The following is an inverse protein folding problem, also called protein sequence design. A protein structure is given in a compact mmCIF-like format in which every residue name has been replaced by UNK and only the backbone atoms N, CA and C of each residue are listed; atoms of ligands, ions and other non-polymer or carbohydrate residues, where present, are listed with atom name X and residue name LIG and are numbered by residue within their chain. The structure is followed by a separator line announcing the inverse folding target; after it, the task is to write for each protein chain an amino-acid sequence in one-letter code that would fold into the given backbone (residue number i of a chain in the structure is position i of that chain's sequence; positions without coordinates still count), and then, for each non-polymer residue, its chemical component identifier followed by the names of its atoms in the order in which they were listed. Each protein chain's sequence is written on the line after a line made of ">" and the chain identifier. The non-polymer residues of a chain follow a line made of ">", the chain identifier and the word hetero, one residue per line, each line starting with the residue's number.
data_IF_599364734370
#
_entry.id   IF_599364734370
#
_cell.length_a   1.000
_cell.length_b   1.000
_cell.length_c   1.000
_cell.angle_alpha   90.00
_cell.angle_beta   90.00
_cell.angle_gamma   90.00
#
_symmetry.space_group_name_H-M   'P 1'
#
loop_
_entity.id
_entity.type
_entity.pdbx_description
1 polymer ?
#
# COMPACT_ATOMS: atom_id res chain seq x y z
N UNK A 1 -16.75 2.33 1.22
CA UNK A 1 -15.82 1.83 1.97
C UNK A 1 -14.39 2.18 1.69
N UNK A 2 -14.34 2.52 0.50
CA UNK A 2 -12.72 2.81 -0.30
C UNK A 2 -13.23 4.59 0.44
N UNK A 3 -14.19 5.44 0.05
CA UNK A 3 -14.76 6.43 0.15
C UNK A 3 -14.86 7.27 0.89
N UNK A 4 -15.40 5.96 1.56
CA UNK A 4 -15.67 6.31 3.35
C UNK A 4 -14.36 6.48 4.30
N UNK A 5 -13.11 5.54 4.22
CA UNK A 5 -11.82 5.40 4.75
C UNK A 5 -11.52 6.57 4.38
N UNK A 6 -11.75 7.00 3.04
CA UNK A 6 -10.99 8.43 2.92
C UNK A 6 -11.55 9.57 3.37
N UNK A 7 -12.78 9.93 3.35
CA UNK A 7 -13.41 10.43 3.76
C UNK A 7 -13.26 10.84 5.43
N UNK A 8 -13.33 9.96 6.27
CA UNK A 8 -12.61 9.98 7.63
C UNK A 8 -11.64 10.49 7.59
N UNK A 9 -10.55 10.12 7.16
CA UNK A 9 -8.95 10.48 7.12
C UNK A 9 -9.35 12.14 6.55
N UNK A 10 -10.04 13.08 5.37
CA UNK A 10 -9.68 14.00 5.48
C UNK A 10 -10.59 14.62 6.55
N UNK A 11 -11.74 14.11 7.24
CA UNK A 11 -12.52 15.34 7.96
C UNK A 11 -11.44 15.14 9.45
N UNK A 12 -10.65 14.26 9.80
CA UNK A 12 -9.75 14.14 10.81
C UNK A 12 -8.49 14.57 10.98
N UNK A 13 -7.27 14.54 9.30
CA UNK A 13 -6.14 14.92 9.47
C UNK A 13 -5.85 15.89 8.37
N UNK A 14 -7.33 16.45 7.70
CA UNK A 14 -7.08 17.39 6.54
C UNK A 14 -7.67 18.95 7.33
N UNK A 15 -9.23 18.08 7.56
CA UNK A 15 -10.34 19.41 7.60
C UNK A 15 -10.10 19.63 9.63
N UNK A 16 -9.76 18.74 10.07
CA UNK A 16 -9.22 18.80 11.48
C UNK A 16 -10.85 19.08 12.06
N UNK A 17 -12.14 18.27 11.53
CA UNK A 17 -12.85 18.69 12.03
C UNK A 17 -13.04 17.90 13.70
N UNK A 18 -13.02 16.97 14.34
CA UNK A 18 -13.19 16.48 15.74
C UNK A 18 -12.11 17.14 16.45
N UNK A 19 -11.53 18.12 15.98
CA UNK A 19 -9.98 18.71 16.97
C UNK A 19 -9.97 20.20 16.72
N UNK A 20 -11.51 20.87 16.22
CA UNK A 20 -11.69 22.46 16.08
C UNK A 20 -11.24 23.41 17.06
N UNK A 21 -11.84 22.96 18.24
CA UNK A 21 -12.02 23.31 19.52
C UNK A 21 -10.94 23.29 20.12
N UNK A 22 -9.78 22.52 19.71
CA UNK A 22 -8.52 22.29 20.22
C UNK A 22 -7.80 23.56 20.07
N UNK A 23 -6.80 23.78 21.12
CA UNK A 23 -5.37 24.49 20.48
C UNK A 23 -4.44 24.62 19.38
N UNK A 24 -4.60 25.35 18.76
CA UNK A 24 -3.56 25.39 17.34
C UNK A 24 -2.48 26.13 17.52
N UNK A 25 -0.91 25.04 16.84
CA UNK A 25 0.34 25.95 16.85
C UNK A 25 0.63 26.27 15.46
N UNK A 26 1.20 28.02 15.32
CA UNK A 26 2.06 27.62 14.13
C UNK A 26 3.12 26.26 13.99
N UNK A 27 3.50 25.80 12.75
CA UNK A 27 4.20 24.68 12.41
C UNK A 27 5.30 25.53 11.25
N UNK A 28 6.44 26.07 11.65
CA UNK A 28 7.26 26.39 10.88
C UNK A 28 7.73 25.60 9.77
N UNK A 29 7.92 24.63 9.82
CA UNK A 29 8.35 23.22 8.88
C UNK A 29 7.50 23.36 7.65
N UNK A 30 6.10 23.27 8.19
CA UNK A 30 4.52 22.63 7.15
C UNK A 30 4.54 24.11 6.88
N UNK A 31 4.29 25.49 6.95
CA UNK A 31 3.94 26.94 6.88
C UNK A 31 2.29 26.95 7.79
N UNK A 32 1.93 26.03 8.26
CA UNK A 32 0.26 26.44 8.58
C UNK A 32 0.19 25.65 10.12
N UNK A 33 -0.61 26.15 10.42
CA UNK A 33 -1.49 25.79 12.28
C UNK A 33 -1.82 24.39 11.69
N UNK A 34 -1.35 23.42 12.74
CA UNK A 34 -1.36 21.97 13.75
C UNK A 34 -2.61 21.81 14.67
N UNK A 35 -3.40 21.46 14.87
CA UNK A 35 -3.65 20.97 16.54
C UNK A 35 -2.29 20.83 16.99
N UNK A 36 -2.11 21.43 18.86
CA UNK A 36 -1.15 20.96 19.67
C UNK A 36 -1.21 20.03 20.09
N UNK A 37 0.06 19.42 20.27
CA UNK A 37 0.31 18.11 20.41
C UNK A 37 0.89 17.07 19.31
N UNK A 38 0.83 17.61 18.21
CA UNK A 38 1.03 17.28 17.02
C UNK A 38 2.72 17.56 16.40
N UNK A 39 3.35 16.52 15.88
CA UNK A 39 4.78 16.58 15.62
C UNK A 39 5.59 15.97 14.22
N UNK A 40 5.77 17.13 13.40
CA UNK A 40 6.80 16.36 12.43
C UNK A 40 7.19 15.67 12.43
N UNK A 41 7.50 14.57 11.95
CA UNK A 41 8.47 13.49 12.19
C UNK A 41 9.12 12.75 10.71
N UNK A 42 10.16 12.41 10.69
CA UNK A 42 10.62 11.60 9.76
C UNK A 42 10.04 10.41 9.11
N UNK A 43 9.49 9.61 7.98
CA UNK A 43 9.09 8.35 7.64
C UNK A 43 10.09 7.49 8.35
N UNK A 44 11.02 7.84 8.44
CA UNK A 44 11.96 6.16 8.81
C UNK A 44 12.28 6.56 10.84
N UNK A 45 11.90 7.20 11.46
CA UNK A 45 11.29 7.24 12.94
C UNK A 45 10.34 6.71 13.17
N UNK A 46 9.14 6.50 11.92
CA UNK A 46 7.53 6.10 12.14
C UNK A 46 7.40 4.74 11.45
N UNK A 47 8.06 4.26 10.42
CA UNK A 47 7.98 3.21 9.87
C UNK A 47 9.81 2.67 9.17
N UNK A 48 9.37 0.72 9.17
CA UNK A 48 10.97 0.72 8.81
C UNK A 48 11.12 0.61 7.71
N UNK A 49 11.63 0.96 6.47
CA UNK A 49 11.97 1.01 5.39
C UNK A 49 12.66 0.04 5.06
N UNK A 50 11.86 -0.96 3.66
CA UNK A 50 12.57 -2.21 3.41
C UNK A 50 12.97 -1.72 1.86
N UNK A 51 14.14 -1.35 1.66
CA UNK A 51 14.02 -1.52 -0.39
C UNK A 51 13.99 -2.81 -0.48
N UNK A 52 13.24 -2.95 -1.60
CA UNK A 52 13.58 -4.50 -2.35
C UNK A 52 15.01 -4.94 -2.98
N UNK A 53 14.69 -6.63 -3.37
CA UNK A 53 15.56 -6.70 -4.03
C UNK A 53 15.59 -8.12 -4.79
N UNK A 54 15.65 -7.66 -6.42
CA UNK A 54 15.56 -9.16 -7.40
C UNK A 54 16.36 -10.19 -6.64
N UNK A 55 15.63 -11.31 -6.41
CA UNK A 55 16.13 -12.68 -6.23
C UNK A 55 16.87 -12.98 -7.85
N UNK A 56 17.87 -14.09 -8.07
CA UNK A 56 18.18 -14.83 -9.31
C UNK A 56 17.39 -14.96 -10.02
N UNK A 57 16.81 -14.75 -11.07
CA UNK A 57 15.45 -15.37 -11.78
C UNK A 57 15.07 -16.89 -12.19
N UNK A 58 16.64 -17.92 -11.97
CA UNK A 58 16.44 -18.88 -11.97
C UNK A 58 15.90 -20.13 -10.92
N UNK A 59 15.34 -18.60 -10.01
CA UNK A 59 14.49 -19.65 -8.72
C UNK A 59 12.93 -19.19 -9.15
N UNK A 60 12.50 -18.16 -10.12
CA UNK A 60 11.17 -17.54 -10.39
C UNK A 60 10.19 -18.87 -10.97
N UNK A 61 9.09 -19.45 -10.85
CA UNK A 61 8.08 -20.08 -10.80
C UNK A 61 7.04 -19.55 -10.91
N UNK A 62 5.81 -20.16 -12.04
CA UNK A 62 4.36 -19.87 -11.81
C UNK A 62 3.57 -21.66 -11.10
N UNK A 63 4.66 -22.05 -10.55
CA UNK A 63 3.91 -23.39 -10.04
C UNK A 63 3.95 -23.19 -8.55
N UNK A 64 3.87 -22.18 -7.82
CA UNK A 64 3.28 -21.78 -6.49
C UNK A 64 4.59 -22.20 -5.40
N UNK A 65 5.32 -22.75 -6.43
CA UNK A 65 7.04 -23.26 -4.86
C UNK A 65 7.88 -21.32 -4.74
N UNK A 66 7.42 -21.47 -3.19
CA UNK A 66 7.72 -20.53 -2.59
C UNK A 66 7.14 -19.47 -1.89
N UNK A 67 7.55 -18.67 -2.10
CA UNK A 67 6.80 -16.93 -1.54
C UNK A 67 6.64 -16.32 -3.07
N UNK A 68 5.01 -15.65 -2.72
CA UNK A 68 4.78 -15.00 -4.25
C UNK A 68 5.72 -13.82 -4.06
N UNK A 69 5.70 -13.85 -5.85
CA UNK A 69 7.02 -12.22 -5.96
C UNK A 69 6.46 -11.04 -6.38
N UNK A 70 6.84 -10.10 -6.03
CA UNK A 70 6.07 -8.66 -6.64
C UNK A 70 7.89 -8.16 -7.33
N UNK A 71 7.79 -8.08 -8.04
CA UNK A 71 9.05 -7.51 -8.90
C UNK A 71 8.85 -5.95 -9.20
N UNK A 72 7.70 -5.26 -9.38
CA UNK A 72 7.12 -4.00 -9.52
C UNK A 72 5.54 -3.51 -9.41
N UNK A 73 5.53 -2.55 -10.38
CA UNK A 73 3.77 -2.01 -10.69
C UNK A 73 2.76 -3.52 -11.22
N UNK A 74 3.89 -4.38 -12.00
CA UNK A 74 2.56 -5.06 -12.94
C UNK A 74 2.40 -6.25 -12.27
N UNK A 75 1.99 -6.28 -10.79
CA UNK A 75 1.74 -7.36 -9.77
C UNK A 75 1.00 -6.51 -8.79
N UNK A 76 0.59 -5.12 -8.72
CA UNK A 76 -0.06 -4.22 -7.95
C UNK A 76 -1.89 -4.24 -8.69
N UNK A 77 -2.49 -4.74 -7.74
CA UNK A 77 -3.57 -4.91 -8.34
C UNK A 77 -4.30 -3.13 -7.25
N UNK A 78 -5.73 -3.55 -7.60
CA UNK A 78 -6.25 -2.09 -7.39
C UNK A 78 -5.99 -1.50 -5.87
N UNK A 79 -6.02 -2.59 -4.65
CA UNK A 79 -5.23 -2.41 -3.18
C UNK A 79 -4.54 -3.66 -2.90
N UNK A 80 -4.38 -4.63 -3.02
CA UNK A 80 -3.58 -5.85 -2.67
C UNK A 80 -3.22 -6.32 -3.98
N UNK A 81 -1.85 -6.75 -3.67
CA UNK A 81 -1.13 -7.20 -5.03
C UNK A 81 -1.58 -8.55 -5.62
N UNK A 82 -1.43 -8.99 -6.98
CA UNK A 82 -1.82 -9.76 -7.89
C UNK A 82 -0.50 -10.38 -8.69
N UNK A 83 0.02 -11.75 -8.07
CA UNK A 83 1.15 -12.16 -8.88
C UNK A 83 0.84 -13.40 -9.06
N UNK A 84 1.04 -13.71 -10.13
CA UNK A 84 1.40 -15.10 -10.45
C UNK A 84 2.62 -16.04 -10.58
N UNK A 85 3.69 -15.11 -9.98
CA UNK A 85 5.09 -15.14 -10.08
C UNK A 85 5.70 -15.54 -8.45
N UNK A 86 6.08 -16.90 -8.11
CA UNK A 86 6.78 -17.17 -6.75
C UNK A 86 8.11 -17.20 -6.87
N UNK A 87 8.46 -17.13 -5.94
CA UNK A 87 10.53 -17.45 -5.99
C UNK A 87 10.60 -18.41 -4.85
N UNK A 88 11.21 -19.57 -5.05
CA UNK A 88 11.71 -20.47 -4.33
C UNK A 88 13.18 -20.04 -2.90
N UNK A 89 13.46 -19.06 -2.96
CA UNK A 89 14.79 -18.74 -2.45
C UNK A 89 14.41 -17.59 -2.11
N UNK A 90 15.26 -17.15 -0.63
CA UNK A 90 14.92 -15.88 0.24
C UNK A 90 15.40 -14.59 -0.48
N UNK A 91 14.92 -13.88 0.43
CA UNK A 91 14.29 -12.58 -0.28
C UNK A 91 14.61 -11.41 0.57
N UNK A 92 14.27 -9.67 0.17
CA UNK A 92 13.04 -9.13 1.35
C UNK A 92 11.97 -9.51 1.34
N UNK A 93 11.49 -9.32 2.50
CA UNK A 93 9.96 -9.28 2.37
C UNK A 93 9.20 -8.18 3.12
N UNK A 94 7.92 -8.22 2.61
CA UNK A 94 6.64 -7.38 2.61
C UNK A 94 6.16 -8.36 3.66
N UNK A 95 5.00 -8.05 4.72
CA UNK A 95 4.58 -8.94 5.28
C UNK A 95 3.17 -8.16 5.40
N UNK A 96 2.07 -9.36 6.00
CA UNK A 96 0.59 -8.25 6.21
C UNK A 96 0.55 -6.88 6.58
N UNK A 97 -0.14 -6.42 6.27
CA UNK A 97 -0.20 -4.44 6.12
C UNK A 97 0.97 -3.88 5.90
N UNK A 98 2.07 -4.49 5.16
CA UNK A 98 2.93 -3.71 4.92
C UNK A 98 2.64 -2.39 4.04
N UNK A 99 3.08 -1.42 3.46
CA UNK A 99 2.96 -0.49 2.72
C UNK A 99 3.62 -0.63 1.38
N UNK A 100 3.46 -1.29 0.20
CA UNK A 100 4.33 -1.18 -0.90
C UNK A 100 4.18 -0.15 -1.66
N UNK A 101 4.88 0.44 -2.02
CA UNK A 101 5.49 1.74 -2.83
C UNK A 101 6.28 1.25 -4.14
N UNK A 102 5.92 1.92 -5.21
CA UNK A 102 6.93 2.13 -5.97
C UNK A 102 7.96 2.78 -5.94
N UNK A 103 9.33 2.20 -6.69
CA UNK A 103 10.47 3.33 -6.16
C UNK A 103 11.23 3.49 -7.57
N UNK A 104 10.65 2.76 -8.69
CA UNK A 104 11.07 2.82 -9.54
C UNK A 104 9.91 3.09 -10.77
N UNK A 105 10.33 3.22 -11.63
CA UNK A 105 9.14 4.17 -12.68
C UNK A 105 7.93 3.25 -13.49
N UNK A 106 6.49 3.74 -13.16
CA UNK A 106 6.15 4.70 -12.53
C UNK A 106 6.25 5.03 -11.25
N UNK A 107 7.08 5.91 -10.27
CA UNK A 107 7.36 5.87 -8.78
C UNK A 107 5.78 6.49 -8.12
N UNK A 108 5.94 5.99 -6.82
CA UNK A 108 4.88 6.84 -5.31
C UNK A 108 3.74 5.32 -5.72
N UNK A 109 3.55 4.49 -6.74
CA UNK A 109 2.33 3.53 -6.36
C UNK A 109 2.11 3.06 -5.32
N UNK A 110 0.89 3.13 -4.83
CA UNK A 110 0.71 1.98 -3.63
C UNK A 110 -0.09 1.04 -4.04
N UNK A 111 0.15 0.22 -3.09
CA UNK A 111 -0.66 -1.29 -2.50
C UNK A 111 -0.09 -1.60 -1.15
N UNK A 112 -1.56 -2.30 -0.83
CA UNK A 112 -1.37 -3.29 0.36
C UNK A 112 -1.08 -4.17 0.99
N UNK A 113 0.10 -5.24 1.41
CA UNK A 113 0.27 -6.35 1.53
C UNK A 113 -0.87 -6.94 2.25
N UNK A 114 -1.35 -7.88 1.47
CA UNK A 114 -2.60 -8.79 2.48
C UNK A 114 -1.83 -10.11 2.62
N UNK A 115 -0.30 -10.52 2.83
CA UNK A 115 0.04 -11.45 3.18
C UNK A 115 1.80 -11.31 2.97
N UNK A 116 2.19 -12.09 2.73
CA UNK A 116 3.81 -12.65 2.19
C UNK A 116 4.53 -12.19 1.42
N UNK A 117 5.14 -11.70 0.61
CA UNK A 117 5.66 -11.83 -0.26
C UNK A 117 7.07 -11.10 -0.49
N UNK A 118 7.73 -11.76 -1.27
CA UNK A 118 9.20 -11.39 -1.67
C UNK A 118 8.97 -10.15 -2.56
N UNK A 119 9.69 -9.08 -2.49
CA UNK A 119 9.93 -8.06 -3.20
C UNK A 119 11.48 -7.46 -3.95
N UNK A 120 10.88 -7.14 -5.15
CA UNK A 120 12.16 -6.65 -6.02
C UNK A 120 12.11 -5.29 -5.87
N UNK A 121 14.16 -4.96 -6.98
CA UNK A 121 14.11 -3.86 -6.76
C UNK A 121 13.10 -2.68 -7.11
N UNK A 122 11.87 -2.46 -7.71
CA UNK A 122 11.16 -1.62 -7.45
C UNK A 122 10.27 -1.19 -6.78
N UNK A 123 10.34 -1.96 -5.97
CA UNK A 123 9.50 -1.99 -4.95
C UNK A 123 9.92 -1.84 -3.19
N UNK A 124 9.22 -0.72 -2.50
CA UNK A 124 9.87 -0.81 -0.84
C UNK A 124 8.71 -1.09 -0.25
N UNK A 125 8.94 -1.37 0.63
CA UNK A 125 7.99 -2.29 1.95
C UNK A 125 8.19 -1.40 2.69
N UNK A 126 7.19 -0.32 3.81
CA UNK A 126 6.88 0.49 5.02
C UNK A 126 6.19 -0.51 6.17
N UNK A 127 6.75 -0.44 7.02
CA UNK A 127 6.42 -1.71 7.94
C UNK A 127 6.01 -0.64 8.80
N UNK A 128 4.82 -0.63 9.60
CA UNK A 128 4.71 0.08 10.98
C UNK A 128 3.01 -0.52 11.58
N UNK A 129 3.15 -0.01 13.04
CA UNK A 129 1.82 -0.17 13.76
C UNK A 129 1.07 0.75 13.45
N UNK A 130 1.11 2.16 12.66
CA UNK A 130 0.52 3.27 11.71
C UNK A 130 -0.18 2.75 10.59
N UNK A 131 0.19 1.80 9.81
CA UNK A 131 0.05 1.65 8.60
C UNK A 131 -1.43 2.02 7.99
N UNK A 132 -2.43 1.87 8.50
CA UNK A 132 -3.81 2.56 7.68
C UNK A 132 -3.76 3.95 7.96
N UNK A 133 -3.10 4.72 8.77
CA UNK A 133 -2.95 6.28 8.79
C UNK A 133 -2.02 6.27 7.33
N UNK A 134 -0.92 5.74 7.88
CA UNK A 134 0.43 6.16 6.40
C UNK A 134 0.01 5.54 5.31
N UNK A 135 -1.12 4.75 4.55
CA UNK A 135 -1.49 4.75 3.67
C UNK A 135 -2.15 5.69 3.10
N UNK A 136 -3.34 5.83 3.93
CA UNK A 136 -4.06 7.27 3.25
C UNK A 136 -3.53 8.39 3.04
N UNK A 137 -2.72 8.04 3.98
CA UNK A 137 -1.89 9.44 3.85
C UNK A 137 -1.10 9.89 2.83
N UNK A 138 -0.60 8.94 1.82
CA UNK A 138 0.28 8.46 1.03
C UNK A 138 -0.90 8.96 0.01
N UNK A 139 -1.58 7.94 -0.26
CA UNK A 139 -2.45 8.14 -0.91
C UNK A 139 -3.40 9.20 -1.58
N UNK A 140 -4.04 10.38 -0.34
CA UNK A 140 -3.89 11.64 -0.68
C UNK A 140 -2.47 12.19 -1.04
N UNK A 141 -1.61 12.16 -0.47
CA UNK A 141 -0.21 12.87 -1.39
C UNK A 141 0.35 12.29 -2.07
N UNK A 142 0.19 11.40 -3.28
CA UNK A 142 0.76 10.72 -4.21
C UNK A 142 2.18 11.81 -5.06
N UNK A 143 2.46 12.78 -4.86
CA UNK A 143 2.32 13.64 -5.65
C UNK A 143 3.69 14.22 -5.04
N UNK A 144 3.47 13.91 -3.20
CA UNK A 144 4.95 14.24 -2.52
C UNK A 144 5.90 13.42 -2.98
N UNK A 145 4.80 11.81 -2.98
CA UNK A 145 6.07 10.97 -2.97
C UNK A 145 6.78 11.01 -4.54
N UNK A 146 6.00 11.45 -5.71
CA UNK A 146 6.82 11.00 -7.00
C UNK A 146 7.54 12.79 -6.75
N UNK A 147 7.66 13.58 -6.25
CA UNK A 147 8.44 14.90 -6.18
C UNK A 147 9.86 13.91 -5.31
N UNK A 148 9.94 12.87 -4.71
CA UNK A 148 11.12 12.76 -4.48
C UNK A 148 11.82 12.13 -5.21
N UNK A 149 11.60 11.94 -6.75
CA UNK A 149 12.00 10.88 -7.78
C UNK A 149 13.40 12.16 -7.88
N UNK A 150 14.38 11.59 -7.64
CA UNK A 150 15.82 12.44 -8.24
C UNK A 150 15.79 12.39 -9.84
N UNK A 151 15.59 13.06 -10.52
CA UNK A 151 16.22 12.96 -11.87
C UNK A 151 17.64 12.73 -12.97
N UNK A 152 18.32 12.22 -12.21
CA UNK A 152 19.22 11.78 -12.50
C UNK A 152 19.33 10.28 -13.61
N UNK A 153 19.05 10.07 -14.72
CA UNK A 153 19.59 9.16 -15.44
C UNK A 153 18.80 7.29 -15.69
N UNK A 154 18.46 7.28 -14.44
CA UNK A 154 17.06 6.67 -14.23
C UNK A 154 16.19 6.74 -13.11
N UNK A 155 15.13 7.24 -13.19
CA UNK A 155 13.60 7.43 -11.85
C UNK A 155 13.75 6.46 -10.82
N UNK A 156 14.54 6.78 -9.87
CA UNK A 156 14.47 6.55 -8.76
C UNK A 156 14.09 6.49 -7.52
N UNK A 157 13.61 6.56 -6.51
CA UNK A 157 13.73 6.42 -5.15
C UNK A 157 14.39 5.61 -4.50
N UNK A 158 15.60 6.38 -3.39
CA UNK A 158 16.37 5.68 -2.82
C UNK A 158 16.03 5.90 -1.42
N UNK A 159 16.73 4.85 -0.05
CA UNK A 159 15.99 4.25 0.87
C UNK A 159 16.27 5.91 1.32
N UNK A 160 16.99 7.25 1.90
CA UNK A 160 17.60 7.54 2.60
C UNK A 160 16.40 8.78 2.19
N UNK A 161 15.71 9.00 0.84
CA UNK A 161 14.89 9.81 0.46
C UNK A 161 13.67 9.82 1.22
N UNK A 162 12.96 8.26 1.25
CA UNK A 162 11.95 8.06 1.82
C UNK A 162 12.13 8.11 3.39
N UNK A 163 13.62 7.64 4.17
CA UNK A 163 13.55 7.49 5.37
C UNK A 163 13.48 9.16 5.66
N UNK A 164 13.55 10.03 5.13
CA UNK A 164 14.03 11.55 5.52
C UNK A 164 12.62 12.53 5.24
N UNK A 165 11.04 11.85 4.58
CA UNK A 165 9.96 12.45 4.22
C UNK A 165 9.67 12.77 5.38
N UNK A 166 9.00 14.03 5.78
CA UNK A 166 8.57 14.53 6.49
C UNK A 166 7.03 14.28 6.64
N UNK A 167 6.51 13.85 7.62
CA UNK A 167 4.97 13.32 8.04
C UNK A 167 4.79 14.31 9.18
N UNK A 168 3.40 14.76 8.90
CA UNK A 168 2.50 15.24 10.34
C UNK A 168 1.83 14.13 11.05
N UNK A 169 2.40 13.73 12.27
CA UNK A 169 1.56 12.37 13.25
C UNK A 169 0.94 13.30 14.26
N UNK A 170 0.00 12.62 14.06
CA UNK A 170 -1.03 13.10 15.22
C UNK A 170 -0.55 12.03 16.64
N UNK A 171 -1.28 12.16 17.79
CA UNK A 171 -0.69 11.65 18.80
C UNK A 171 -1.43 10.23 18.79
N UNK A 172 -0.61 8.79 19.46
CA UNK A 172 -1.05 8.20 18.98
C UNK A 172 -1.85 6.94 19.72
N UNK A 173 -2.99 7.98 20.39
CA UNK A 173 -4.24 7.79 20.88
C UNK A 173 -5.20 7.99 20.25
N UNK A 174 -4.77 8.92 18.96
CA UNK A 174 -5.99 9.53 17.97
C UNK A 174 -5.66 8.32 16.82
N UNK A 175 -4.35 8.00 16.31
CA UNK A 175 -3.99 7.23 15.32
C UNK A 175 -4.45 5.53 15.63
N UNK A 176 -4.50 5.42 17.28
CA UNK A 176 -4.86 3.77 17.35
C UNK A 176 -6.81 4.20 17.02
N UNK A 177 -7.05 5.38 17.66
CA UNK A 177 -9.04 5.49 17.38
C UNK A 177 -8.93 5.54 15.87
N UNK A 178 -8.63 6.22 15.29
CA UNK A 178 -8.48 6.00 13.88
C UNK A 178 -8.57 4.66 13.35
N UNK A 179 -6.82 3.78 13.55
CA UNK A 179 -6.95 2.60 13.07
C UNK A 179 -8.05 1.71 13.22
N UNK A 180 -8.84 1.82 14.27
CA UNK A 180 -9.82 1.01 15.03
C UNK A 180 -11.35 1.62 13.84
N UNK A 181 -11.62 2.34 13.77
CA UNK A 181 -12.74 2.68 12.72
C UNK A 181 -12.10 2.30 11.21
N UNK A 182 -10.89 2.58 10.87
CA UNK A 182 -11.45 2.35 9.22
C UNK A 182 -10.44 0.74 8.49
N UNK A 183 -9.95 0.08 10.08
CA UNK A 183 -9.48 -1.05 9.73
C UNK A 183 -10.68 -1.91 9.45
N UNK A 184 -11.67 -2.13 9.74
CA UNK A 184 -12.69 -2.85 9.50
C UNK A 184 -13.41 -2.91 7.45
N UNK A 185 -12.81 -1.68 7.60
CA UNK A 185 -13.44 -1.12 6.21
C UNK A 185 -12.44 -1.95 5.02
N UNK A 186 -10.84 -1.44 5.48
CA UNK A 186 -10.11 -2.07 5.08
C UNK A 186 -9.68 -3.86 4.53
N UNK A 187 -10.00 -4.53 5.62
CA UNK A 187 -10.70 -5.91 6.25
C UNK A 187 -11.59 -6.33 4.67
N UNK A 188 -13.01 -5.56 4.71
CA UNK A 188 -13.68 -5.86 3.80
C UNK A 188 -13.11 -5.38 2.32
N UNK A 189 -12.23 -4.32 2.28
CA UNK A 189 -12.14 -3.96 1.28
C UNK A 189 -11.56 -5.13 0.02
N UNK A 190 -10.10 -5.41 0.88
CA UNK A 190 -9.25 -6.93 0.73
C UNK A 190 -10.34 -7.76 0.21
N UNK A 191 -10.91 -8.37 1.61
CA UNK A 191 -11.75 -9.47 0.98
C UNK A 191 -12.78 -9.70 0.27
N UNK A 192 -14.00 -8.51 -0.63
CA UNK A 192 -14.59 -8.49 -1.47
C UNK A 192 -13.52 -8.03 -3.00
N UNK A 193 -12.38 -7.56 -2.66
CA UNK A 193 -11.06 -7.77 -3.97
C UNK A 193 -10.66 -9.26 -4.12
N UNK A 194 -10.70 -10.29 -3.03
CA UNK A 194 -10.11 -11.54 -3.36
C UNK A 194 -11.69 -12.51 -4.08
N UNK A 195 -13.09 -12.47 -3.45
CA UNK A 195 -14.00 -13.12 -4.05
C UNK A 195 -14.30 -12.10 -5.51
N UNK A 196 -13.97 -10.77 -5.76
CA UNK A 196 -14.17 -10.32 -7.19
C UNK A 196 -12.82 -11.06 -7.89
N UNK A 197 -11.72 -11.20 -7.52
CA UNK A 197 -11.09 -12.20 -8.73
C UNK A 197 -11.11 -13.75 -8.88
N UNK A 198 -11.88 -14.20 -7.68
CA UNK A 198 -12.28 -15.59 -7.77
C UNK A 198 -13.23 -15.76 -8.83
N UNK A 199 -14.38 -14.87 -8.62
CA UNK A 199 -15.61 -14.89 -9.42
C UNK A 199 -15.34 -14.52 -10.85
N UNK A 200 -14.59 -13.46 -11.18
CA UNK A 200 -13.88 -13.56 -12.60
C UNK A 200 -12.80 -14.97 -13.19
N UNK A 201 -11.86 -15.65 -12.75
CA UNK A 201 -11.20 -16.34 -12.82
C UNK A 201 -12.47 -17.56 -13.44
N UNK A 202 -13.80 -18.18 -12.07
CA UNK A 202 -15.14 -19.13 -12.49
C UNK A 202 -15.24 -18.67 -13.92
N UNK A 203 -15.62 -17.37 -14.05
CA UNK A 203 -16.30 -16.84 -15.11
C UNK A 203 -15.45 -17.07 -16.26
N UNK A 204 -14.39 -16.58 -16.88
CA UNK A 204 -13.72 -16.69 -17.65
C UNK A 204 -12.96 -18.21 -17.92
N UNK A 205 -12.87 -18.91 -16.77
CA UNK A 205 -12.99 -20.28 -17.22
C UNK A 205 -14.76 -20.91 -17.84
N UNK A 206 -15.61 -20.79 -17.55
CA UNK A 206 -16.54 -21.32 -17.60
C UNK A 206 -16.97 -20.57 -18.69
N UNK A 207 -16.79 -19.51 -19.56
CA UNK A 207 -17.46 -18.74 -20.85
C UNK A 207 -17.31 -19.59 -21.98
N UNK A 208 -15.64 -19.75 -22.00
CA UNK A 208 -15.25 -21.04 -23.43
C UNK A 208 -16.33 -22.43 -23.51
N UNK A 209 -15.92 -22.76 -22.41
CA UNK A 209 -16.89 -24.06 -21.91
C UNK A 209 -18.35 -24.22 -22.46
N UNK A 210 -19.52 -23.03 -21.96
CA UNK A 210 -20.31 -22.37 -22.38
C UNK A 210 -20.73 -22.17 -24.01
N UNK A 211 -19.87 -21.25 -24.42
CA UNK A 211 -19.61 -20.78 -25.93
C UNK A 211 -19.61 -21.86 -26.79
N UNK A 212 -18.69 -22.71 -26.76
CA UNK A 212 -18.63 -23.69 -27.90
C UNK A 212 -19.15 -25.11 -27.07
N UNK A 213 -20.21 -25.16 -26.34
CA UNK A 213 -21.14 -25.79 -25.74
C UNK A 213 -20.66 -27.15 -25.43
N UNK A 214 -19.37 -26.84 -24.69
CA UNK A 214 -18.73 -28.37 -24.39
C UNK A 214 -19.68 -28.23 -22.47
N UNK A 215 -19.92 -27.51 -22.34
CA UNK A 215 -21.30 -27.46 -20.67
C UNK A 215 -22.15 -26.82 -21.20
N UNK A 216 -23.72 -27.31 -20.57
CA UNK A 216 -24.69 -26.85 -20.89
C UNK A 216 -25.33 -26.12 -19.70
N UNK A 217 -26.04 -25.19 -19.62
CA UNK A 217 -26.96 -24.76 -18.44
C UNK A 217 -27.58 -25.69 -17.64
N UNK A 218 -28.10 -26.63 -18.07
CA UNK A 218 -29.00 -27.91 -17.82
C UNK A 218 -28.30 -28.38 -16.64
N UNK A 219 -26.95 -28.47 -16.99
CA UNK A 219 -26.00 -29.65 -16.47
C UNK A 219 -25.35 -29.13 -15.34
N UNK A 220 -25.81 -27.89 -14.77
CA UNK A 220 -25.07 -27.28 -13.69
C UNK A 220 -26.06 -27.03 -12.74
#
# INVERSE_FOLDING_TARGET
>A
MEKTAMAIFKNWFIDFEPFKDDEFVYNEELGREIPKGWEVKRLGDVAEVIMGQSPPSKFYNEEGIGIPFIQGIGQFGKYTPQTLVFCSCKGKLARLHDILITVRAPVGELNLADGEYIIGRGVASLRTDYWSFLFIYFSFNKELLKSLEKGTTYDAIVKDDLEGFSILLPPPHILQSFHSLVEPLFQKIILNQKQIMTLRKVRDTLLPLLVFGKLRVEEM
#
